data_IF_089900799461
#
_entry.id   IF_089900799461
#
_cell.length_a   1.000
_cell.length_b   1.000
_cell.length_c   1.000
_cell.angle_alpha   90.00
_cell.angle_beta   90.00
_cell.angle_gamma   90.00
#
_symmetry.space_group_name_H-M   'P 1'
#
loop_
_entity.id
_entity.type
_entity.pdbx_description
1 polymer ?
#
# COMPACT_ATOMS: atom_id res chain seq x y z
N UNK A 1 -3.76 63.71 -31.52
CA UNK A 1 -3.87 62.79 -30.16
C UNK A 1 -3.66 61.49 -30.23
N UNK A 2 -2.94 60.34 -30.07
CA UNK A 2 -1.54 60.63 -29.27
C UNK A 2 -1.04 58.75 -29.50
N UNK A 3 -0.36 58.66 -29.74
CA UNK A 3 0.17 56.73 -29.08
C UNK A 3 0.37 56.90 -28.01
N UNK A 4 1.05 55.73 -27.42
CA UNK A 4 0.60 54.48 -27.22
C UNK A 4 0.66 54.04 -25.85
N UNK A 5 0.48 52.37 -25.97
CA UNK A 5 0.79 51.28 -24.41
C UNK A 5 -0.01 51.44 -23.22
N UNK A 6 -0.50 50.37 -22.58
CA UNK A 6 0.36 49.42 -21.76
C UNK A 6 -0.90 48.03 -21.01
N UNK A 7 0.25 47.33 -21.01
CA UNK A 7 -0.18 46.17 -20.41
C UNK A 7 -1.58 46.23 -19.09
N UNK A 8 -1.73 45.22 -18.89
CA UNK A 8 -2.52 45.11 -17.45
C UNK A 8 -3.36 43.59 -17.19
N UNK A 9 -2.99 42.25 -17.33
CA UNK A 9 -3.35 41.24 -16.53
C UNK A 9 -2.43 41.16 -14.92
N UNK A 10 -3.30 41.59 -14.06
CA UNK A 10 -2.83 40.81 -12.56
C UNK A 10 -4.00 40.84 -11.47
N UNK A 11 -3.41 39.46 -11.02
CA UNK A 11 -2.76 39.32 -10.11
C UNK A 11 -2.48 38.14 -9.69
N UNK A 12 -0.97 37.49 -9.48
CA UNK A 12 -0.23 37.69 -8.32
C UNK A 12 0.13 36.61 -8.05
N UNK A 13 0.84 35.58 -8.09
CA UNK A 13 1.98 34.89 -6.68
C UNK A 13 2.26 35.59 -5.94
N UNK A 14 2.21 34.86 -4.49
CA UNK A 14 4.09 35.07 -4.05
C UNK A 14 4.47 33.87 -3.61
N UNK A 15 5.91 34.02 -4.10
CA UNK A 15 6.92 32.98 -4.03
C UNK A 15 7.65 33.48 -2.45
N UNK A 16 8.23 31.67 -1.45
CA UNK A 16 9.04 32.37 -0.46
C UNK A 16 9.81 31.37 -1.17
N UNK A 17 10.96 31.87 -1.68
CA UNK A 17 12.74 31.17 -2.11
C UNK A 17 12.84 30.72 -0.41
N UNK A 18 13.27 29.76 -0.34
CA UNK A 18 14.58 28.99 0.39
C UNK A 18 15.32 27.97 -0.33
N UNK A 19 15.98 28.37 -0.91
CA UNK A 19 17.46 26.94 -1.66
C UNK A 19 18.65 27.13 -0.50
N UNK A 20 19.06 25.83 -0.40
CA UNK A 20 19.97 25.14 -0.20
C UNK A 20 20.82 25.73 1.37
N UNK A 21 21.06 24.04 1.55
CA UNK A 21 23.15 23.68 2.39
C UNK A 21 22.79 22.69 3.16
N UNK A 22 23.58 21.40 2.58
CA UNK A 22 24.35 21.13 2.78
C UNK A 22 24.36 19.35 1.93
N UNK A 23 25.57 19.20 1.38
CA UNK A 23 26.38 17.83 1.21
C UNK A 23 27.47 18.09 1.92
N UNK A 24 27.86 17.18 2.89
CA UNK A 24 29.37 16.73 3.08
C UNK A 24 30.34 17.38 4.09
N UNK A 25 30.66 17.43 5.10
CA UNK A 25 31.66 16.63 5.73
C UNK A 25 31.92 16.33 7.12
N UNK A 26 32.34 15.54 7.68
CA UNK A 26 33.26 15.28 9.01
C UNK A 26 32.91 16.21 10.29
N UNK A 27 32.35 16.20 10.97
CA UNK A 27 33.13 16.76 12.64
C UNK A 27 32.80 15.73 13.46
N UNK A 28 34.37 15.45 13.95
CA UNK A 28 34.58 15.22 15.79
C UNK A 28 34.51 15.97 16.52
N UNK A 29 33.60 16.11 17.39
CA UNK A 29 33.48 16.58 19.04
C UNK A 29 33.42 15.65 19.95
N UNK A 30 34.43 15.03 21.07
CA UNK A 30 34.35 15.10 21.95
C UNK A 30 33.42 15.42 22.77
N UNK A 31 33.07 14.74 24.13
CA UNK A 31 31.93 15.12 25.49
C UNK A 31 30.89 15.35 25.17
N UNK A 32 30.04 14.58 26.21
CA UNK A 32 28.60 14.10 26.65
C UNK A 32 27.50 15.01 27.09
N UNK A 33 26.38 14.37 26.64
CA UNK A 33 25.59 15.30 27.74
C UNK A 33 24.10 15.70 27.68
N UNK A 34 23.72 16.13 25.85
CA UNK A 34 23.01 16.59 25.51
C UNK A 34 22.18 16.08 24.71
N UNK A 35 20.91 15.48 25.34
CA UNK A 35 19.89 14.95 23.94
C UNK A 35 18.72 16.15 24.11
N UNK A 36 19.38 17.28 22.83
CA UNK A 36 18.23 17.53 22.39
C UNK A 36 17.31 16.80 21.60
N UNK A 37 16.10 16.90 21.58
CA UNK A 37 14.66 15.61 21.14
C UNK A 37 14.29 16.62 20.28
N UNK A 38 14.60 16.68 18.83
CA UNK A 38 14.19 17.67 17.47
C UNK A 38 12.97 16.65 17.74
N UNK A 39 11.60 17.32 17.68
CA UNK A 39 10.64 16.63 17.16
C UNK A 39 10.17 17.61 16.15
N UNK A 40 10.85 17.00 14.95
CA UNK A 40 10.18 16.50 13.69
C UNK A 40 8.87 16.27 13.59
N UNK A 41 7.54 17.18 13.24
CA UNK A 41 6.45 16.85 13.13
C UNK A 41 6.29 16.62 11.59
N UNK A 42 6.00 14.93 11.52
CA UNK A 42 5.29 14.79 10.16
C UNK A 42 4.29 14.67 9.96
N UNK A 43 3.73 15.06 8.85
CA UNK A 43 2.41 15.58 8.26
C UNK A 43 1.67 14.05 8.73
N UNK A 44 0.63 13.71 9.48
CA UNK A 44 -0.39 12.77 9.95
C UNK A 44 -0.91 12.55 8.42
N UNK A 45 -0.54 11.72 7.60
CA UNK A 45 -1.36 10.47 7.09
C UNK A 45 -1.02 9.35 7.92
N UNK A 46 -1.73 9.40 8.98
CA UNK A 46 -2.08 8.60 10.28
C UNK A 46 -2.55 7.13 9.21
N UNK A 47 -1.41 6.31 9.66
CA UNK A 47 -2.28 4.88 9.63
C UNK A 47 -3.52 4.74 10.27
N UNK A 48 -4.52 4.44 9.18
CA UNK A 48 -5.89 3.48 9.33
C UNK A 48 -5.12 2.39 9.68
N UNK A 49 -4.90 2.19 10.67
CA UNK A 49 -4.71 0.82 11.61
C UNK A 49 -5.90 0.05 11.53
N UNK A 50 -6.49 -0.31 10.51
CA UNK A 50 -8.19 -0.73 10.48
C UNK A 50 -8.40 -1.72 11.68
N UNK A 51 -8.72 -1.83 12.65
CA UNK A 51 -8.78 -1.85 13.67
C UNK A 51 -9.22 -3.55 13.33
N UNK A 52 -8.64 -4.29 13.27
CA UNK A 52 -9.00 -5.57 13.13
C UNK A 52 -8.96 -6.59 14.30
N UNK A 53 -9.99 -7.12 14.43
CA UNK A 53 -10.46 -8.14 15.71
C UNK A 53 -11.68 -7.45 16.39
N UNK A 54 -12.05 -8.70 17.19
CA UNK A 54 -13.11 -8.43 18.17
C UNK A 54 -13.14 -7.88 19.56
N UNK A 55 -13.50 -6.42 19.43
CA UNK A 55 -13.46 -5.93 20.78
C UNK A 55 -13.88 -6.15 21.85
N UNK A 56 -13.60 -5.79 23.35
CA UNK A 56 -14.27 -6.79 24.06
C UNK A 56 -15.73 -6.79 24.66
N UNK A 57 -16.08 -5.35 24.04
CA UNK A 57 -17.79 -5.05 24.26
C UNK A 57 -18.28 -6.46 22.79
N UNK A 58 -17.50 -6.66 21.87
CA UNK A 58 -18.57 -7.17 21.03
C UNK A 58 -18.22 -9.07 21.10
N UNK A 59 -17.08 -9.71 22.06
CA UNK A 59 -17.31 -10.92 22.70
C UNK A 59 -17.99 -10.93 23.67
N UNK A 60 -18.37 -9.63 24.94
CA UNK A 60 -19.78 -10.22 25.43
C UNK A 60 -21.29 -9.67 25.19
N UNK A 61 -20.72 -9.14 23.69
CA UNK A 61 -22.08 -9.52 23.31
C UNK A 61 -22.35 -10.51 22.49
N UNK A 62 -21.66 -11.32 22.26
CA UNK A 62 -21.85 -12.39 21.19
C UNK A 62 -21.82 -13.86 22.31
N UNK A 63 -21.22 -13.59 23.97
CA UNK A 63 -22.16 -14.06 24.87
C UNK A 63 -23.49 -13.84 25.50
N UNK A 64 -23.54 -12.90 25.47
CA UNK A 64 -25.21 -11.96 26.06
C UNK A 64 -26.32 -12.82 24.72
N UNK A 65 -25.82 -13.12 22.96
CA UNK A 65 -27.09 -13.00 22.26
C UNK A 65 -27.31 -14.44 22.20
N UNK A 66 -25.99 -15.55 22.64
CA UNK A 66 -26.65 -16.87 22.31
C UNK A 66 -26.99 -17.27 23.64
N UNK A 67 -26.78 -17.30 24.75
CA UNK A 67 -27.38 -17.11 25.56
C UNK A 67 -28.87 -17.07 25.47
N UNK A 68 -29.08 -15.94 25.28
CA UNK A 68 -30.75 -15.19 24.81
C UNK A 68 -31.44 -15.97 24.08
N UNK A 69 -31.02 -15.79 22.51
CA UNK A 69 -31.54 -16.88 21.34
C UNK A 69 -31.85 -18.20 22.11
N UNK A 70 -30.39 -18.66 22.35
CA UNK A 70 -30.80 -20.54 23.06
C UNK A 70 -31.80 -20.86 23.96
N UNK A 71 -32.41 -20.10 24.31
CA UNK A 71 -33.18 -19.96 26.14
C UNK A 71 -34.45 -19.44 25.29
N UNK A 72 -34.73 -18.63 24.97
CA UNK A 72 -35.97 -18.50 24.29
C UNK A 72 -36.53 -19.77 22.75
N UNK A 73 -35.85 -20.19 22.06
CA UNK A 73 -36.14 -21.19 21.04
C UNK A 73 -36.79 -22.14 22.24
N UNK A 74 -35.69 -22.64 23.06
CA UNK A 74 -36.12 -23.79 23.93
C UNK A 74 -37.94 -23.57 24.24
N UNK A 75 -38.23 -22.25 24.86
CA UNK A 75 -38.93 -22.02 25.20
C UNK A 75 -40.57 -21.95 24.40
N UNK A 76 -40.30 -22.04 22.93
CA UNK A 76 -41.08 -21.89 22.44
C UNK A 76 -41.84 -23.14 21.79
N UNK A 77 -40.95 -23.86 21.58
CA UNK A 77 -40.97 -25.56 21.31
C UNK A 77 -41.75 -26.01 21.96
N UNK A 78 -41.97 -25.29 23.04
CA UNK A 78 -43.39 -26.15 24.21
C UNK A 78 -44.67 -26.01 24.35
N UNK A 79 -44.94 -25.00 23.96
CA UNK A 79 -46.37 -24.70 23.80
C UNK A 79 -47.35 -24.97 22.66
N UNK A 80 -46.80 -26.11 21.53
CA UNK A 80 -48.17 -26.79 21.06
C UNK A 80 -49.08 -25.53 20.29
N UNK A 81 -48.82 -24.80 18.98
CA UNK A 81 -49.54 -25.40 17.72
C UNK A 81 -48.93 -25.43 16.52
N UNK A 82 -49.59 -26.40 15.43
CA UNK A 82 -48.72 -26.17 14.53
C UNK A 82 -48.45 -25.41 13.66
N UNK A 83 -49.55 -24.19 13.41
CA UNK A 83 -49.18 -22.76 12.66
C UNK A 83 -48.61 -22.63 13.28
N UNK A 84 -48.27 -21.88 14.76
CA UNK A 84 -47.43 -20.73 15.11
C UNK A 84 -45.65 -22.04 15.06
N UNK A 85 -45.99 -23.21 15.62
CA UNK A 85 -44.81 -24.24 15.18
C UNK A 85 -44.11 -23.70 13.97
N UNK A 86 -45.11 -24.12 12.47
CA UNK A 86 -44.27 -23.80 11.35
C UNK A 86 -43.75 -22.31 11.18
N UNK A 87 -44.49 -21.61 11.85
CA UNK A 87 -43.85 -19.76 12.08
C UNK A 87 -42.77 -20.24 12.61
N UNK A 88 -42.72 -20.41 13.77
CA UNK A 88 -41.42 -20.47 15.14
C UNK A 88 -40.19 -21.36 14.57
N UNK A 89 -40.60 -22.43 13.58
CA UNK A 89 -39.63 -23.17 12.46
C UNK A 89 -38.83 -22.31 11.31
N UNK A 90 -39.88 -21.27 10.76
CA UNK A 90 -39.30 -19.97 10.25
C UNK A 90 -38.30 -19.56 10.45
N UNK A 91 -38.72 -18.50 11.59
CA UNK A 91 -37.69 -17.94 12.51
C UNK A 91 -36.79 -18.69 13.08
N UNK A 92 -36.62 -19.87 13.46
CA UNK A 92 -35.56 -20.76 13.71
C UNK A 92 -34.73 -20.69 12.82
N UNK A 93 -35.29 -20.94 11.61
CA UNK A 93 -34.22 -21.31 10.34
C UNK A 93 -33.56 -19.96 10.49
N UNK A 94 -34.45 -18.86 10.13
CA UNK A 94 -33.93 -17.29 10.06
C UNK A 94 -32.70 -16.81 10.75
N UNK A 95 -32.84 -17.35 12.27
CA UNK A 95 -32.00 -17.46 13.35
C UNK A 95 -30.62 -17.59 12.94
N UNK A 96 -31.10 -19.42 12.46
CA UNK A 96 -29.34 -19.89 12.45
C UNK A 96 -28.61 -19.36 10.91
N UNK A 97 -29.44 -18.74 10.00
CA UNK A 97 -28.62 -18.48 9.23
C UNK A 97 -28.19 -16.61 9.12
N UNK A 98 -28.92 -16.27 10.51
CA UNK A 98 -28.42 -15.12 10.72
C UNK A 98 -26.89 -14.76 11.95
N UNK A 99 -27.04 -16.23 12.20
CA UNK A 99 -25.62 -17.03 13.68
C UNK A 99 -24.53 -17.32 12.18
N UNK A 100 -25.19 -18.14 11.43
CA UNK A 100 -23.98 -18.62 10.88
C UNK A 100 -23.36 -17.29 9.84
N UNK A 101 -24.07 -16.25 8.90
CA UNK A 101 -23.71 -15.37 8.68
C UNK A 101 -22.82 -14.20 9.67
N UNK A 102 -23.21 -13.95 10.37
CA UNK A 102 -22.51 -13.59 11.40
C UNK A 102 -21.00 -14.07 11.71
N UNK A 103 -20.88 -15.43 12.13
CA UNK A 103 -19.44 -16.54 12.21
C UNK A 103 -18.70 -16.24 11.27
N UNK A 104 -19.19 -16.32 9.84
CA UNK A 104 -18.70 -16.15 8.73
C UNK A 104 -17.91 -14.53 8.43
N UNK A 105 -18.92 -13.92 8.98
CA UNK A 105 -18.11 -11.98 8.64
C UNK A 105 -17.30 -12.07 9.94
N UNK A 106 -16.95 -12.52 11.43
CA UNK A 106 -16.23 -12.68 11.70
C UNK A 106 -14.54 -13.81 11.46
N UNK A 107 -14.69 -14.53 10.74
CA UNK A 107 -13.79 -15.44 10.27
C UNK A 107 -13.45 -14.78 9.10
N UNK A 108 -14.21 -13.88 8.23
CA UNK A 108 -13.50 -13.03 7.30
C UNK A 108 -12.97 -11.81 7.70
N UNK A 109 -12.77 -10.78 8.57
CA UNK A 109 -12.68 -9.77 9.45
C UNK A 109 -11.25 -10.53 9.74
N UNK A 110 -10.97 -11.79 10.52
CA UNK A 110 -9.64 -12.23 10.68
C UNK A 110 -8.75 -12.79 9.57
N UNK A 111 -9.13 -13.20 8.76
CA UNK A 111 -8.72 -13.48 7.69
C UNK A 111 -7.58 -12.25 6.94
N UNK A 112 -8.72 -11.50 6.53
CA UNK A 112 -8.15 -10.06 6.26
C UNK A 112 -7.37 -9.42 6.93
N UNK A 113 -7.40 -9.37 8.37
CA UNK A 113 -6.40 -9.17 9.37
C UNK A 113 -4.98 -9.90 9.10
N UNK A 114 -5.12 -11.18 8.96
CA UNK A 114 -3.90 -12.02 8.99
C UNK A 114 -3.15 -12.15 7.38
N UNK A 115 -3.73 -11.20 6.43
CA UNK A 115 -3.23 -10.42 5.08
C UNK A 115 -2.46 -9.00 5.39
N UNK A 116 -2.27 -8.93 6.48
CA UNK A 116 -1.21 -7.78 6.81
C UNK A 116 -0.25 -7.85 6.95
N UNK A 117 1.01 -7.08 6.92
CA UNK A 117 1.24 -6.13 5.87
C UNK A 117 1.08 -6.44 4.90
N UNK A 118 0.79 -5.31 3.94
CA UNK A 118 0.73 -5.05 2.52
C UNK A 118 2.34 -5.82 1.84
N UNK A 119 2.49 -6.25 1.22
CA UNK A 119 3.58 -7.04 0.58
C UNK A 119 4.28 -6.33 0.07
N UNK A 120 5.89 -6.62 0.00
CA UNK A 120 6.90 -5.76 -0.28
C UNK A 120 7.76 -5.92 -1.93
N UNK A 121 6.43 -7.07 -2.60
CA UNK A 121 7.09 -7.04 -3.74
C UNK A 121 5.68 -7.71 -4.62
N UNK A 122 5.79 -7.55 -6.04
CA UNK A 122 4.36 -7.85 -6.65
C UNK A 122 3.43 -9.12 -6.67
N UNK A 123 4.93 -9.96 -6.75
CA UNK A 123 4.32 -11.35 -6.63
C UNK A 123 3.34 -11.90 -5.27
N UNK A 124 3.79 -11.27 -3.97
CA UNK A 124 2.98 -11.19 -2.89
C UNK A 124 1.71 -10.08 -3.22
N UNK A 125 1.75 -9.12 -3.38
CA UNK A 125 0.56 -8.28 -3.77
C UNK A 125 -0.56 -9.02 -4.83
N UNK A 126 0.10 -9.30 -5.94
CA UNK A 126 -1.18 -9.74 -6.85
C UNK A 126 -1.58 -11.54 -6.04
N UNK A 127 -1.18 -11.86 -5.07
CA UNK A 127 -1.84 -13.12 -4.25
C UNK A 127 -2.64 -12.00 -3.33
N UNK A 128 -2.23 -11.11 -2.18
CA UNK A 128 -3.18 -10.28 -1.57
C UNK A 128 -4.42 -10.28 -2.49
N UNK A 129 -4.32 -9.33 -3.42
CA UNK A 129 -5.33 -9.04 -4.37
C UNK A 129 -6.78 -9.50 -4.90
N UNK A 130 -6.24 -11.33 -4.60
CA UNK A 130 -6.87 -12.34 -5.12
C UNK A 130 -7.98 -12.67 -3.99
N UNK A 131 -8.24 -11.51 -2.80
CA UNK A 131 -8.92 -11.74 -1.61
C UNK A 131 -10.44 -11.45 -1.63
N UNK A 132 -11.05 -11.84 -2.90
CA UNK A 132 -12.10 -11.06 -2.95
C UNK A 132 -13.77 -11.87 -2.01
N UNK A 133 -15.05 -11.13 -2.16
CA UNK A 133 -15.82 -11.23 -1.29
C UNK A 133 -17.04 -12.31 -1.61
N UNK A 134 -16.88 -13.47 -1.82
CA UNK A 134 -17.67 -14.69 -2.21
C UNK A 134 -18.85 -14.90 -1.56
N UNK A 135 -19.70 -14.10 -0.86
CA UNK A 135 -20.73 -14.15 0.11
C UNK A 135 -21.42 -13.35 0.09
N UNK A 136 -21.21 -11.90 -0.68
CA UNK A 136 -21.96 -11.13 -0.50
C UNK A 136 -23.82 -11.12 -1.31
N UNK A 137 -24.24 -11.75 -2.10
CA UNK A 137 -25.23 -12.09 -2.22
C UNK A 137 -25.92 -13.10 -1.21
N UNK A 138 -25.59 -14.11 -0.80
CA UNK A 138 -26.02 -14.07 0.37
C UNK A 138 -26.22 -13.40 1.59
N UNK A 139 -25.49 -12.68 1.93
CA UNK A 139 -25.92 -11.69 2.81
C UNK A 139 -26.54 -10.81 2.69
N UNK A 140 -26.76 -9.81 1.99
CA UNK A 140 -27.91 -9.42 1.20
C UNK A 140 -29.35 -9.80 1.03
N UNK A 141 -29.46 -11.06 0.19
CA UNK A 141 -30.70 -12.05 0.27
C UNK A 141 -31.28 -12.11 1.73
N UNK A 142 -30.22 -13.14 2.90
CA UNK A 142 -30.82 -13.40 4.10
C UNK A 142 -31.35 -11.99 4.91
N UNK A 143 -30.68 -10.93 4.81
CA UNK A 143 -30.79 -9.23 5.74
C UNK A 143 -32.55 -8.67 4.82
N UNK A 144 -32.38 -9.74 3.63
CA UNK A 144 -33.90 -8.82 3.18
C UNK A 144 -35.03 -9.66 3.50
N UNK A 145 -34.74 -11.42 3.65
CA UNK A 145 -35.61 -11.99 3.78
C UNK A 145 -35.68 -12.07 5.23
N UNK A 146 -34.79 -11.54 6.28
CA UNK A 146 -35.11 -11.36 7.90
C UNK A 146 -36.39 -9.96 7.22
N UNK A 147 -35.80 -9.06 6.67
CA UNK A 147 -36.91 -7.45 6.37
C UNK A 147 -38.44 -7.95 6.03
N UNK A 148 -38.19 -8.79 4.94
CA UNK A 148 -39.80 -8.78 4.53
C UNK A 148 -40.44 -9.95 5.85
N UNK A 149 -39.72 -10.53 6.52
CA UNK A 149 -40.62 -11.48 7.58
C UNK A 149 -40.93 -10.54 8.94
N UNK A 150 -39.92 -9.58 9.19
CA UNK A 150 -40.48 -8.59 10.06
C UNK A 150 -41.55 -7.53 9.70
N UNK A 151 -41.73 -7.19 8.38
CA UNK A 151 -42.57 -6.35 8.08
C UNK A 151 -44.19 -7.64 7.81
N UNK A 152 -44.24 -9.16 7.76
CA UNK A 152 -45.07 -9.70 7.33
C UNK A 152 -45.45 -10.11 9.40
N UNK A 153 -45.13 -9.10 10.19
CA UNK A 153 -45.71 -8.98 11.75
C UNK A 153 -46.86 -7.91 11.73
N UNK A 154 -47.72 -8.87 12.37
CA UNK A 154 -49.08 -7.82 12.60
C UNK A 154 -48.63 -6.82 13.14
N UNK A 155 -48.63 -5.35 12.50
CA UNK A 155 -48.32 -4.34 12.91
C UNK A 155 -49.73 -3.49 13.94
N UNK A 156 -49.14 -3.15 15.05
CA UNK A 156 -50.36 -2.73 16.01
C UNK A 156 -50.97 -1.65 15.09
N UNK A 157 -52.24 -2.15 14.90
CA UNK A 157 -53.20 -0.59 14.03
C UNK A 157 -54.20 -0.73 15.88
N UNK A 158 -54.12 0.31 16.25
CA UNK A 158 -55.22 0.60 17.62
C UNK A 158 -56.52 0.25 17.47
N UNK A 159 -56.71 -1.20 17.61
CA UNK A 159 -58.12 -1.65 17.61
C UNK A 159 -58.41 -2.78 17.18
N UNK A 160 -58.07 -3.82 17.70
CA UNK A 160 -59.26 -4.67 18.08
C UNK A 160 -58.95 -6.44 18.51
N UNK A 161 -59.86 -6.14 19.98
CA UNK A 161 -59.20 -7.50 20.71
C UNK A 161 -59.54 -8.84 20.13
N UNK A 162 -58.67 -9.60 19.68
CA UNK A 162 -58.58 -10.88 18.85
C UNK A 162 -58.74 -11.58 20.59
N UNK A 163 -60.08 -12.42 21.35
CA UNK A 163 -60.34 -12.92 22.19
C UNK A 163 -59.73 -14.15 22.49
N UNK A 164 -58.83 -14.74 21.24
CA UNK A 164 -58.56 -16.21 21.53
C UNK A 164 -56.95 -16.32 21.14
N UNK A 165 -56.31 -15.65 21.91
CA UNK A 165 -54.71 -15.87 21.79
C UNK A 165 -54.44 -15.82 23.44
N UNK A 166 -53.93 -16.87 23.96
CA UNK A 166 -53.30 -16.53 25.31
C UNK A 166 -52.09 -15.66 25.31
N UNK A 167 -52.24 -14.39 26.37
CA UNK A 167 -50.90 -13.35 26.54
C UNK A 167 -49.64 -14.20 26.31
N UNK A 168 -49.59 -15.54 27.06
CA UNK A 168 -48.30 -16.28 27.12
C UNK A 168 -47.77 -16.43 26.22
N UNK A 169 -48.30 -16.45 24.56
CA UNK A 169 -47.65 -17.20 23.46
C UNK A 169 -47.47 -15.92 22.66
N UNK A 170 -48.28 -14.87 22.74
CA UNK A 170 -48.15 -13.51 21.93
C UNK A 170 -46.35 -13.33 22.48
N UNK A 171 -46.40 -12.91 23.92
CA UNK A 171 -45.40 -12.19 24.62
C UNK A 171 -43.84 -12.72 23.82
N UNK A 172 -44.13 -14.24 23.80
CA UNK A 172 -43.01 -14.97 23.11
C UNK A 172 -42.85 -14.75 22.30
N UNK A 173 -43.90 -14.67 21.25
CA UNK A 173 -43.38 -14.38 19.40
C UNK A 173 -43.04 -12.95 19.78
N UNK A 174 -43.14 -12.20 20.28
CA UNK A 174 -43.07 -10.31 20.44
C UNK A 174 -41.25 -10.44 21.16
N UNK A 175 -40.95 -11.54 21.71
CA UNK A 175 -39.69 -11.11 22.55
C UNK A 175 -38.94 -12.26 21.03
N UNK A 176 -39.01 -13.12 20.37
CA UNK A 176 -37.94 -13.38 19.22
C UNK A 176 -38.50 -12.79 17.99
N UNK A 177 -39.38 -11.62 17.45
CA UNK A 177 -39.54 -11.13 16.80
C UNK A 177 -38.27 -9.68 16.81
N UNK A 178 -37.83 -9.37 18.28
CA UNK A 178 -37.40 -8.67 18.79
C UNK A 178 -35.57 -8.61 19.21
N UNK A 179 -35.20 -10.27 18.95
CA UNK A 179 -34.05 -11.10 18.60
C UNK A 179 -33.71 -10.65 17.58
N UNK A 180 -34.73 -10.67 16.86
CA UNK A 180 -34.31 -11.14 15.13
C UNK A 180 -34.41 -9.79 14.78
N UNK A 181 -34.61 -8.56 14.99
CA UNK A 181 -34.61 -7.16 14.60
C UNK A 181 -33.37 -7.06 15.23
N UNK A 182 -32.57 -7.26 16.76
CA UNK A 182 -31.39 -6.87 16.83
C UNK A 182 -30.27 -7.59 16.13
N UNK A 183 -30.38 -8.79 16.08
CA UNK A 183 -29.28 -9.89 15.18
C UNK A 183 -29.41 -9.09 13.97
N UNK A 184 -30.38 -9.08 13.27
CA UNK A 184 -30.33 -8.68 11.57
C UNK A 184 -29.71 -7.44 11.54
N UNK A 185 -29.81 -6.13 12.52
CA UNK A 185 -29.00 -4.99 12.72
C UNK A 185 -27.64 -4.96 12.88
N UNK A 186 -27.14 -6.28 14.23
CA UNK A 186 -25.62 -6.14 14.21
C UNK A 186 -24.92 -7.14 12.39
N UNK A 187 -25.57 -7.90 12.37
CA UNK A 187 -25.09 -8.98 11.24
C UNK A 187 -25.02 -7.51 10.33
N UNK A 188 -26.08 -6.65 9.91
CA UNK A 188 -25.69 -5.59 8.78
C UNK A 188 -24.88 -4.73 9.06
N UNK A 189 -24.60 -3.94 10.33
CA UNK A 189 -23.41 -3.19 10.73
C UNK A 189 -22.43 -3.71 10.39
N UNK A 190 -22.11 -4.83 11.32
CA UNK A 190 -20.63 -5.88 10.57
C UNK A 190 -20.25 -6.01 9.00
N UNK A 191 -21.48 -6.44 8.71
CA UNK A 191 -21.50 -6.51 7.09
C UNK A 191 -20.95 -5.01 6.52
N UNK A 192 -21.76 -3.97 6.32
CA UNK A 192 -21.09 -2.95 6.15
C UNK A 192 -19.43 -2.38 6.47
N UNK A 193 -19.39 -2.46 7.92
CA UNK A 193 -18.00 -2.47 8.36
C UNK A 193 -16.51 -3.61 7.68
N UNK A 194 -17.16 -4.38 7.58
CA UNK A 194 -16.27 -5.62 6.56
C UNK A 194 -16.33 -4.94 5.14
N UNK A 195 -17.29 -4.95 4.56
CA UNK A 195 -17.44 -4.29 3.19
C UNK A 195 -16.34 -3.14 3.19
N UNK A 196 -16.11 -2.33 4.39
CA UNK A 196 -15.57 -0.83 4.35
C UNK A 196 -14.00 -1.21 4.22
N UNK A 197 -13.65 -1.94 5.34
CA UNK A 197 -12.35 -2.77 5.45
C UNK A 197 -11.36 -3.56 4.30
N UNK A 198 -12.63 -4.14 3.50
CA UNK A 198 -12.28 -4.56 2.38
C UNK A 198 -11.67 -3.61 1.14
N UNK A 199 -12.92 -3.15 1.41
CA UNK A 199 -12.69 -1.70 -0.09
C UNK A 199 -11.38 -0.92 0.27
N UNK A 200 -11.50 -0.97 1.54
CA UNK A 200 -10.26 0.03 2.06
C UNK A 200 -8.53 -0.58 1.89
N UNK A 201 -8.83 -2.18 2.22
CA UNK A 201 -7.67 -3.04 1.68
C UNK A 201 -7.15 -3.53 0.42
N UNK A 202 -8.79 -3.35 -0.44
CA UNK A 202 -7.97 -3.76 -1.42
C UNK A 202 -7.84 -2.24 -2.61
N UNK A 203 -8.19 -0.91 -2.21
CA UNK A 203 -7.42 0.51 -2.62
C UNK A 203 -5.93 0.36 -3.02
N UNK A 204 -5.52 -0.08 -0.94
CA UNK A 204 -3.82 0.10 -0.12
C UNK A 204 -3.57 -0.89 -1.08
N UNK A 205 -3.64 -2.16 -1.58
CA UNK A 205 -3.33 -3.00 -2.22
C UNK A 205 -2.73 -2.91 -3.95
N UNK A 206 -3.91 -2.39 -4.21
CA UNK A 206 -3.89 -2.10 -5.86
C UNK A 206 -2.96 -0.16 -5.66
N UNK A 207 -3.00 0.58 -4.79
CA UNK A 207 -2.02 1.54 -4.87
C UNK A 207 -0.74 0.74 -5.24
N UNK A 208 0.09 -0.39 -3.58
CA UNK A 208 0.69 -0.51 -3.81
C UNK A 208 1.37 -1.13 -4.67
N UNK A 209 0.57 -2.41 -5.41
CA UNK A 209 1.00 -2.87 -6.72
C UNK A 209 1.06 -2.02 -7.75
N UNK A 210 0.61 -1.06 -8.52
CA UNK A 210 1.13 0.12 -9.17
C UNK A 210 2.27 0.61 -9.02
N UNK A 211 2.51 1.06 -7.22
CA UNK A 211 4.08 1.88 -7.18
C UNK A 211 4.94 0.40 -7.15
N UNK A 212 4.85 -0.68 -7.01
CA UNK A 212 6.16 -1.62 -6.89
C UNK A 212 6.15 -1.94 -8.72
N UNK A 213 5.24 -1.87 -9.63
CA UNK A 213 5.30 -2.33 -11.32
C UNK A 213 6.05 -1.46 -11.44
N UNK A 214 5.68 0.03 -11.20
CA UNK A 214 6.65 1.41 -11.69
C UNK A 214 8.07 1.32 -11.30
N UNK A 215 8.45 1.12 -10.25
CA UNK A 215 9.35 0.85 -9.77
C UNK A 215 10.39 -0.54 -9.96
N UNK A 216 9.50 -1.47 -10.57
CA UNK A 216 10.32 -3.24 -11.19
C UNK A 216 10.75 -2.75 -12.20
N UNK A 217 9.78 -1.82 -13.49
CA UNK A 217 9.83 -1.84 -14.70
C UNK A 217 11.14 -0.78 -14.98
N UNK A 218 10.95 0.64 -13.85
CA UNK A 218 12.24 1.27 -13.85
C UNK A 218 13.65 0.56 -13.54
N UNK A 219 13.56 -0.44 -12.39
CA UNK A 219 14.95 -1.08 -12.39
C UNK A 219 15.32 -1.64 -13.42
N UNK A 220 14.23 -2.59 -14.19
CA UNK A 220 14.79 -3.47 -15.23
C UNK A 220 15.64 -2.76 -16.48
N UNK A 221 14.83 -1.45 -16.15
CA UNK A 221 15.20 -0.42 -17.38
C UNK A 221 16.57 0.10 -17.42
N UNK A 222 16.91 0.10 -15.81
CA UNK A 222 17.95 0.62 -15.38
C UNK A 222 19.06 -0.48 -15.43
N UNK A 223 18.91 -1.56 -15.11
CA UNK A 223 19.54 -2.78 -15.25
C UNK A 223 20.39 -2.75 -16.48
N UNK A 224 19.03 -2.98 -17.75
CA UNK A 224 19.72 -3.33 -19.05
C UNK A 224 20.53 -2.13 -19.46
N UNK A 225 20.39 -0.50 -19.19
CA UNK A 225 21.50 0.45 -19.65
C UNK A 225 22.88 0.43 -18.91
N UNK A 226 22.53 -0.40 -17.90
CA UNK A 226 23.56 -0.26 -17.05
C UNK A 226 24.60 -1.36 -17.85
N UNK A 227 23.75 -2.55 -18.27
CA UNK A 227 24.88 -3.73 -18.65
C UNK A 227 25.09 -3.16 -20.03
N UNK A 228 24.56 -2.56 -20.96
CA UNK A 228 25.16 -2.05 -22.13
C UNK A 228 26.75 -1.31 -21.99
N UNK A 229 26.24 -0.05 -20.54
CA UNK A 229 27.31 1.07 -20.97
C UNK A 229 29.00 0.09 -19.99
N UNK A 230 28.35 -1.28 -19.36
CA UNK A 230 29.61 -1.85 -18.55
C UNK A 230 30.10 -2.91 -19.44
N UNK A 231 29.30 -3.31 -20.52
CA UNK A 231 29.67 -3.95 -21.72
C UNK A 231 30.58 -2.88 -22.81
N UNK A 232 30.39 -1.97 -22.83
CA UNK A 232 31.48 -0.88 -23.94
C UNK A 232 32.42 -0.73 -22.87
N UNK A 233 32.42 -0.32 -21.65
CA UNK A 233 33.52 -0.12 -20.45
C UNK A 233 34.25 -1.77 -20.65
N UNK A 234 33.76 -3.19 -20.92
CA UNK A 234 34.83 -4.41 -20.85
C UNK A 234 35.54 -4.13 -22.23
N UNK A 235 35.13 -3.61 -23.11
CA UNK A 235 36.05 -3.27 -24.34
C UNK A 235 37.42 -2.69 -24.86
N UNK A 236 37.54 -2.21 -23.17
CA UNK A 236 38.66 -0.82 -23.03
C UNK A 236 39.77 -1.47 -22.48
N UNK A 237 41.01 -0.94 -23.49
CA UNK A 237 42.09 -1.10 -23.32
C UNK A 237 42.87 -0.55 -22.25
N UNK A 238 43.63 -1.40 -21.30
CA UNK A 238 44.34 -0.62 -20.50
C UNK A 238 45.29 0.70 -21.02
N UNK A 239 45.49 1.52 -20.61
CA UNK A 239 46.12 2.70 -21.01
C UNK A 239 47.35 2.75 -21.73
N UNK A 240 48.34 1.35 -20.82
CA UNK A 240 49.81 1.55 -21.02
C UNK A 240 50.16 0.74 -22.54
N UNK A 241 48.51 0.36 -22.91
CA UNK A 241 48.79 -0.74 -24.20
C UNK A 241 48.27 0.37 -25.59
N UNK A 242 47.91 1.30 -25.05
CA UNK A 242 47.59 2.30 -26.07
C UNK A 242 48.67 2.93 -27.02
N UNK A 243 48.90 2.90 -28.16
CA UNK A 243 49.69 4.13 -29.31
C UNK A 243 49.70 5.45 -28.75
N UNK A 244 50.38 5.62 -28.96
CA UNK A 244 51.08 7.41 -27.90
C UNK A 244 50.06 8.10 -28.92
N UNK A 245 50.03 7.90 -30.91
CA UNK A 245 49.56 8.57 -31.48
C UNK A 245 47.61 8.55 -31.74
N UNK A 246 47.21 7.07 -30.72
CA UNK A 246 45.90 7.43 -30.44
C UNK A 246 45.73 7.83 -29.25
N UNK A 247 45.98 8.12 -28.64
CA UNK A 247 45.49 8.80 -27.45
C UNK A 247 44.51 9.82 -27.13
N UNK A 248 45.04 10.51 -28.19
CA UNK A 248 44.00 12.11 -28.20
C UNK A 248 42.31 10.78 -28.52
N UNK A 249 42.05 10.21 -29.79
CA UNK A 249 40.99 9.58 -30.18
C UNK A 249 40.14 8.95 -29.12
N UNK A 250 41.51 7.89 -27.84
CA UNK A 250 40.70 7.67 -27.24
C UNK A 250 40.04 8.41 -25.74
N UNK A 251 40.44 9.61 -25.40
CA UNK A 251 40.25 10.98 -25.02
C UNK A 251 38.75 11.16 -25.24
N UNK A 252 38.96 11.28 -26.76
CA UNK A 252 37.38 11.88 -27.69
C UNK A 252 36.51 10.99 -27.29
N UNK A 253 36.89 9.42 -27.26
CA UNK A 253 35.84 7.98 -27.46
C UNK A 253 35.05 7.97 -25.51
N UNK A 254 35.84 8.41 -25.03
CA UNK A 254 35.89 7.96 -23.91
C UNK A 254 34.77 9.05 -23.06
N UNK A 255 35.49 10.74 -23.78
CA UNK A 255 34.59 11.64 -23.36
C UNK A 255 33.17 11.84 -23.68
N UNK A 256 33.10 11.20 -25.10
CA UNK A 256 32.06 11.08 -26.11
C UNK A 256 30.90 9.64 -25.20
N UNK A 257 31.41 8.46 -24.71
CA UNK A 257 30.90 7.96 -23.94
C UNK A 257 30.62 8.37 -22.11
N UNK A 258 31.12 9.08 -21.79
CA UNK A 258 30.52 10.03 -20.36
C UNK A 258 29.78 10.65 -20.76
N UNK A 259 29.32 11.23 -21.85
CA UNK A 259 28.10 12.01 -22.13
C UNK A 259 26.88 11.01 -22.78
N UNK A 260 27.31 10.10 -23.03
CA UNK A 260 25.92 8.84 -23.50
C UNK A 260 26.30 8.49 -22.37
N UNK A 261 26.25 8.20 -21.54
CA UNK A 261 26.07 7.69 -20.10
C UNK A 261 25.24 8.77 -18.94
N UNK A 262 25.29 9.72 -19.21
CA UNK A 262 24.30 11.31 -18.43
C UNK A 262 23.41 10.74 -18.17
N UNK A 263 22.34 10.21 -19.19
CA UNK A 263 21.12 9.98 -19.01
C UNK A 263 20.65 8.81 -17.89
N UNK A 264 22.00 7.95 -17.63
CA UNK A 264 21.26 6.94 -16.65
C UNK A 264 21.18 7.78 -15.10
N UNK A 265 21.96 8.78 -14.98
CA UNK A 265 21.81 9.65 -13.82
C UNK A 265 20.51 9.65 -13.37
N UNK A 266 19.90 10.23 -14.16
CA UNK A 266 17.93 10.46 -14.12
C UNK A 266 17.32 9.19 -14.24
N UNK A 267 17.60 8.00 -14.93
CA UNK A 267 17.05 6.82 -14.49
C UNK A 267 16.97 6.01 -13.17
N UNK A 268 19.05 6.32 -12.99
CA UNK A 268 19.15 6.19 -10.73
C UNK A 268 18.17 6.76 -10.11
N UNK A 269 17.74 8.25 -10.36
CA UNK A 269 16.88 9.09 -9.64
C UNK A 269 15.56 8.56 -9.57
N UNK A 270 15.17 8.15 -10.99
CA UNK A 270 13.90 8.00 -10.85
C UNK A 270 13.67 6.79 -9.94
N UNK A 271 14.50 5.69 -9.77
CA UNK A 271 14.20 4.36 -9.09
C UNK A 271 14.21 5.17 -7.51
N UNK A 272 15.50 5.63 -7.84
CA UNK A 272 15.13 5.92 -5.99
C UNK A 272 14.14 7.00 -5.56
N UNK A 273 13.82 7.71 -6.43
CA UNK A 273 12.31 8.39 -6.11
C UNK A 273 11.21 7.62 -5.74
N UNK A 274 10.74 6.24 -7.19
CA UNK A 274 10.04 5.69 -6.94
C UNK A 274 10.11 4.80 -5.20
N UNK A 275 11.26 4.07 -5.43
CA UNK A 275 11.53 3.54 -3.75
C UNK A 275 11.24 4.45 -2.43
N UNK A 276 11.31 5.55 -2.83
CA UNK A 276 11.17 6.86 -1.68
C UNK A 276 9.32 6.68 -1.35
N UNK A 277 8.77 6.72 -2.51
CA UNK A 277 7.61 6.56 -2.50
C UNK A 277 6.64 5.30 -1.88
N UNK A 278 7.32 4.45 -1.56
CA UNK A 278 7.10 3.05 -0.67
C UNK A 278 6.63 3.56 1.12
N UNK A 279 7.55 4.24 1.16
CA UNK A 279 8.20 4.75 2.64
C UNK A 279 6.15 5.55 3.34
N UNK A 280 5.63 6.33 2.89
CA UNK A 280 4.73 7.29 3.26
C UNK A 280 3.31 6.03 3.02
N UNK A 281 3.67 4.98 2.30
CA UNK A 281 2.95 3.82 2.33
C UNK A 281 2.79 3.06 3.83
N UNK A 282 3.80 2.97 4.18
CA UNK A 282 4.11 1.35 4.98
C UNK A 282 4.72 0.56 4.68
N UNK A 283 5.26 0.43 3.18
CA UNK A 283 5.56 -0.46 2.41
C UNK A 283 6.78 -1.14 2.38
N UNK A 284 7.31 -2.12 3.26
CA UNK A 284 8.51 -2.41 3.32
C UNK A 284 9.10 -3.28 1.78
N UNK A 285 10.22 -2.79 1.15
CA UNK A 285 10.48 -3.73 -0.16
C UNK A 285 11.06 -4.90 -0.02
N UNK A 286 10.65 -5.95 -0.07
CA UNK A 286 11.70 -7.15 -0.40
C UNK A 286 12.93 -7.03 -0.01
N UNK A 287 13.38 -8.37 0.75
CA UNK A 287 14.70 -8.19 1.04
C UNK A 287 15.04 -8.36 -0.34
N UNK A 288 14.75 -9.20 -1.56
CA UNK A 288 15.12 -9.25 -2.93
C UNK A 288 15.73 -8.38 -3.47
N UNK A 289 13.95 -7.03 -3.48
CA UNK A 289 13.89 -5.84 -4.34
C UNK A 289 14.60 -5.11 -3.81
N UNK A 290 14.80 -4.93 -2.38
CA UNK A 290 15.90 -4.09 -1.70
C UNK A 290 17.61 -4.31 -2.19
N UNK A 291 18.06 -6.05 -2.22
CA UNK A 291 19.30 -6.02 -2.71
C UNK A 291 19.73 -5.66 -4.09
N UNK A 292 18.91 -5.80 -4.81
CA UNK A 292 18.48 -5.16 -6.30
C UNK A 292 18.64 -3.57 -6.61
N UNK A 293 17.88 -2.80 -5.42
CA UNK A 293 18.45 -1.71 -5.99
C UNK A 293 19.57 -1.35 -5.73
N UNK A 294 20.08 -1.76 -4.10
CA UNK A 294 21.62 -1.45 -3.96
C UNK A 294 22.37 -1.84 -4.99
N UNK A 295 21.98 -3.08 -5.60
CA UNK A 295 22.78 -3.55 -6.94
C UNK A 295 23.41 -2.71 -7.62
N UNK A 296 22.00 -2.11 -8.29
CA UNK A 296 21.99 -1.03 -9.72
C UNK A 296 22.79 0.59 -8.90
N UNK A 297 22.47 0.83 -7.87
CA UNK A 297 22.99 2.06 -7.55
C UNK A 297 24.86 1.87 -7.52
N UNK A 298 25.12 0.64 -7.15
CA UNK A 298 26.05 0.28 -6.46
C UNK A 298 27.38 0.66 -7.63
N UNK A 299 26.94 -0.51 -8.73
CA UNK A 299 26.83 -0.44 -9.95
C UNK A 299 27.44 0.89 -10.98
N UNK A 300 26.01 1.62 -10.99
CA UNK A 300 26.24 2.99 -11.15
C UNK A 300 27.39 3.97 -11.08
N UNK A 301 27.83 3.66 -9.55
CA UNK A 301 28.75 4.45 -9.10
C UNK A 301 30.19 3.98 -9.53
N UNK A 302 29.72 2.80 -9.46
CA UNK A 302 31.40 2.38 -10.15
C UNK A 302 31.50 2.46 -11.85
N UNK A 303 30.56 2.67 -12.26
CA UNK A 303 30.58 3.01 -13.82
C UNK A 303 31.17 4.32 -14.03
N UNK A 304 30.53 5.34 -12.86
CA UNK A 304 31.14 6.46 -13.30
C UNK A 304 32.54 7.15 -12.23
N UNK A 305 32.80 6.23 -11.87
CA UNK A 305 34.22 6.08 -11.03
C UNK A 305 35.03 6.21 -12.39
N UNK A 306 35.47 4.65 -12.89
CA UNK A 306 35.63 4.07 -14.11
C UNK A 306 35.81 4.76 -14.97
N UNK A 307 34.67 5.56 -15.73
CA UNK A 307 34.89 6.64 -16.55
C UNK A 307 35.67 7.24 -16.35
N UNK A 308 35.57 8.48 -15.37
CA UNK A 308 36.16 9.86 -14.95
C UNK A 308 37.81 9.04 -14.88
N UNK A 309 38.24 7.82 -14.12
CA UNK A 309 39.53 7.30 -13.72
C UNK A 309 40.30 7.10 -15.50
N UNK A 310 39.80 6.66 -16.01
CA UNK A 310 40.16 6.34 -17.17
C UNK A 310 40.21 7.87 -18.31
N UNK A 311 39.54 8.70 -17.83
CA UNK A 311 39.98 9.75 -18.64
C UNK A 311 41.03 10.93 -18.21
N UNK A 312 40.82 10.32 -16.63
CA UNK A 312 42.30 11.17 -16.11
C UNK A 312 43.69 10.54 -16.45
N UNK A 313 43.61 8.67 -16.63
CA UNK A 313 44.82 7.93 -17.25
C UNK A 313 45.28 8.50 -18.25
N UNK A 314 44.23 8.73 -19.63
CA UNK A 314 44.36 8.90 -20.90
C UNK A 314 45.04 10.74 -20.95
N UNK A 315 44.48 10.96 -20.09
CA UNK A 315 44.99 12.50 -20.57
C UNK A 315 46.49 13.16 -19.65
N UNK A 316 46.56 11.91 -18.60
CA UNK A 316 48.07 12.12 -17.99
C UNK A 316 48.74 11.62 -19.03
N UNK A 317 48.88 10.21 -19.48
CA UNK A 317 49.51 9.87 -20.44
C UNK A 317 49.66 10.77 -22.31
N UNK A 318 48.66 10.93 -21.95
CA UNK A 318 48.82 11.96 -23.44
C UNK A 318 49.86 13.01 -22.90
N UNK A 319 49.55 13.95 -21.79
CA UNK A 319 50.45 15.32 -21.51
C UNK A 319 51.73 14.62 -21.47
N UNK A 320 52.16 13.62 -20.55
CA UNK A 320 53.51 13.18 -20.56
C UNK A 320 54.23 12.07 -21.71
N UNK A 321 53.58 12.09 -22.87
CA UNK A 321 53.82 11.61 -24.32
C UNK A 321 53.65 12.18 -25.32
N UNK A 322 52.56 13.51 -25.55
CA UNK A 322 52.20 14.17 -26.42
C UNK A 322 53.19 14.57 -27.02
N UNK A 323 53.57 15.29 -28.19
CA UNK A 323 53.78 16.56 -28.76
C UNK A 323 54.37 18.04 -27.56
N UNK A 324 53.48 18.05 -27.07
CA UNK A 324 54.70 19.34 -25.69
C UNK A 324 55.09 18.58 -24.89
N UNK A 325 55.29 17.35 -24.82
CA UNK A 325 55.81 16.82 -23.66
C UNK A 325 57.62 16.93 -23.91
N UNK A 326 58.07 17.49 -23.07
CA UNK A 326 59.49 17.71 -22.24
C UNK A 326 60.26 16.60 -22.86
N UNK A 327 59.93 15.47 -22.00
CA UNK A 327 60.13 14.08 -21.81
C UNK A 327 61.07 13.46 -23.76
N UNK A 328 60.31 13.74 -24.48
CA UNK A 328 60.93 13.63 -25.65
C UNK A 328 62.01 14.52 -26.26
N UNK A 329 62.71 15.12 -25.10
CA UNK A 329 63.88 15.87 -25.66
C UNK A 329 65.55 16.07 -24.47
N UNK A 330 64.46 14.98 -24.01
CA UNK A 330 65.83 14.90 -22.73
C UNK A 330 66.69 13.59 -22.63
N UNK A 331 66.80 12.76 -24.09
CA UNK A 331 67.50 11.66 -24.03
C UNK A 331 68.39 11.79 -25.82
N UNK A 332 69.58 12.65 -25.88
CA UNK A 332 70.96 12.60 -26.45
C UNK A 332 72.01 12.31 -25.25
#
# INVERSE_FOLDING_TARGET
LQLPLLFGCGMSLPACHIQQMFVLSSFKITQPGWRASVNIGFPQYSQQKLDFGLTNSERESKNSIKEKTVSQLNHVMFDGRAHLEASAERWSRLLGLLEELWRWICTKDEELAKQMPVGGDVPTLLQQQNHCMEREHLVISTLDQARMFLADQPIEGPGEPRKNLQPKTEEKARGLARAIRKQTGEVRERWERLKGHVGGWQAQVEQALERLQDLQSSMDQLDLHLTRAEETKATWQPVGDLLIDSLQDHIDKTSAFREEITPLRQDVRVVNELAAELTPLDIQLSSTASRQLDQLNMRWKSLQVAVEDRLKLLQEAHRDFGPSSQHFLSSE
#
